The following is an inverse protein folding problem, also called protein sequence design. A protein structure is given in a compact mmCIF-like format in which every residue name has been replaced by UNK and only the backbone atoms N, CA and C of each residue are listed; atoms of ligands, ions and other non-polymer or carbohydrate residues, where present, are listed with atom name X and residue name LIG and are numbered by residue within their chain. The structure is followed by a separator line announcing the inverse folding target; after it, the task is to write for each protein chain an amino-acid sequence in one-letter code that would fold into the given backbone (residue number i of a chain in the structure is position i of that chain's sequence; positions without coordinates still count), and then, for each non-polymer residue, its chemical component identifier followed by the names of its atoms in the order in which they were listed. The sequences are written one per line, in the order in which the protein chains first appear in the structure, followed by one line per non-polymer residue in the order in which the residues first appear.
data_IF_929379528669
#
_entry.id   IF_929379528669
#
_cell.length_a   1.000
_cell.length_b   1.000
_cell.length_c   1.000
_cell.angle_alpha   90.00
_cell.angle_beta   90.00
_cell.angle_gamma   90.00
#
_symmetry.space_group_name_H-M   'P 1'
#
loop_
_entity.id
_entity.type
_entity.pdbx_description
1 polymer ?
#
# COMPACT_ATOMS: atom_id res chain seq x y z
N UNK A 1 6.98 7.72 15.97
CA UNK A 1 7.42 6.94 14.53
C UNK A 1 7.53 7.98 13.37
N UNK A 2 8.99 8.02 13.08
CA UNK A 2 8.96 9.25 12.01
C UNK A 2 8.72 9.06 10.32
N UNK A 3 8.30 9.71 9.63
CA UNK A 3 7.71 9.25 7.95
C UNK A 3 8.60 8.47 7.22
N UNK A 4 9.89 8.44 7.30
CA UNK A 4 10.73 7.53 6.57
C UNK A 4 10.88 6.22 6.95
N UNK A 5 10.53 6.16 8.15
CA UNK A 5 9.84 4.80 8.95
C UNK A 5 8.92 4.17 8.41
N UNK A 6 7.90 5.08 8.42
CA UNK A 6 6.68 4.77 8.15
C UNK A 6 6.48 4.19 6.54
N UNK A 7 7.35 5.26 5.76
CA UNK A 7 7.67 4.52 4.25
C UNK A 7 8.08 3.41 4.23
N UNK A 8 9.66 2.92 4.82
CA UNK A 8 9.85 1.85 4.54
C UNK A 8 8.99 0.61 5.55
N UNK A 9 8.31 0.72 6.37
CA UNK A 9 7.24 -0.27 6.52
C UNK A 9 6.45 -0.61 5.38
N UNK A 10 5.42 0.67 5.46
CA UNK A 10 4.26 0.41 4.86
C UNK A 10 4.77 -0.31 3.41
N UNK A 11 6.22 0.31 2.84
CA UNK A 11 6.73 -0.33 1.70
C UNK A 11 6.95 -1.84 1.68
N UNK A 12 7.53 -2.23 2.71
CA UNK A 12 7.83 -3.70 3.32
C UNK A 12 6.05 -4.52 3.53
N UNK A 13 5.38 -4.17 4.11
CA UNK A 13 3.44 -4.77 4.11
C UNK A 13 2.78 -4.55 2.54
N UNK A 14 2.96 -3.59 1.75
CA UNK A 14 2.53 -3.33 0.50
C UNK A 14 3.24 -4.36 -0.29
N UNK A 15 4.25 -4.61 0.00
CA UNK A 15 5.28 -5.61 -0.86
C UNK A 15 4.77 -7.43 -0.60
N UNK A 16 4.41 -7.88 0.60
CA UNK A 16 3.75 -8.66 1.01
C UNK A 16 2.54 -8.25 0.36
N UNK A 17 1.76 -7.61 0.75
CA UNK A 17 0.24 -7.58 0.18
C UNK A 17 0.25 -7.19 -1.04
N UNK A 18 0.85 -7.26 -1.94
CA UNK A 18 0.76 -7.24 -3.50
C UNK A 18 1.14 -7.85 -3.84
N UNK A 19 1.65 -9.05 -3.31
CA UNK A 19 2.78 -10.36 -4.06
C UNK A 19 1.40 -10.88 -4.16
N UNK A 20 1.22 -11.72 -5.72
CA UNK A 20 0.64 -12.39 -6.13
C UNK A 20 0.75 -13.94 -5.83
N UNK A 21 -0.01 -14.59 -5.28
CA UNK A 21 0.51 -15.52 -4.53
C UNK A 21 -0.48 -16.91 -5.69
N UNK A 22 -0.76 -16.22 -6.92
CA UNK A 22 -0.86 -17.41 -8.26
C UNK A 22 0.21 -18.25 -8.37
N UNK A 23 -0.98 -19.66 -8.87
CA UNK A 23 0.17 -20.53 -9.70
C UNK A 23 0.87 -20.35 -10.76
N UNK A 24 1.25 -19.15 -11.09
CA UNK A 24 1.85 -18.99 -12.32
C UNK A 24 3.30 -17.65 -11.93
N UNK A 25 4.28 -17.42 -12.73
CA UNK A 25 4.99 -17.04 -12.87
C UNK A 25 4.71 -15.42 -12.29
N UNK A 26 4.93 -14.97 -11.08
CA UNK A 26 5.07 -14.02 -9.83
C UNK A 26 5.40 -12.45 -11.30
N UNK A 27 4.55 -11.70 -11.70
CA UNK A 27 4.40 -10.62 -11.94
C UNK A 27 5.11 -9.84 -11.31
N UNK A 28 6.45 -9.12 -11.03
CA UNK A 28 6.83 -8.29 -10.44
C UNK A 28 6.51 -6.96 -10.43
N UNK A 29 5.97 -6.59 -8.98
CA UNK A 29 5.04 -5.64 -8.47
C UNK A 29 6.42 -4.34 -8.29
N UNK A 30 6.26 -3.22 -9.25
CA UNK A 30 6.90 -2.09 -9.05
C UNK A 30 6.12 -1.21 -7.94
N UNK A 31 6.94 -0.84 -6.58
CA UNK A 31 6.63 -0.11 -5.43
C UNK A 31 7.44 1.39 -5.55
N UNK A 32 6.83 2.35 -4.99
CA UNK A 32 7.33 3.64 -5.23
C UNK A 32 6.14 4.44 -4.16
N UNK A 33 6.78 4.59 -2.21
CA UNK A 33 6.21 5.57 -2.00
C UNK A 33 6.86 6.84 -1.45
N UNK A 34 6.59 7.89 -1.79
CA UNK A 34 6.59 8.99 -1.29
C UNK A 34 6.01 9.69 0.12
N UNK A 35 6.34 10.11 0.81
CA UNK A 35 6.54 10.39 2.50
C UNK A 35 5.17 11.71 2.35
N UNK A 36 5.17 11.94 2.97
CA UNK A 36 4.36 13.56 3.14
C UNK A 36 5.02 14.39 2.90
N UNK A 37 6.16 14.34 3.68
CA UNK A 37 7.16 15.37 4.21
C UNK A 37 7.83 16.23 2.78
N UNK A 38 7.44 14.81 1.64
CA UNK A 38 8.43 15.63 0.03
C UNK A 38 7.10 16.39 -0.63
N UNK A 39 6.00 16.53 -0.08
CA UNK A 39 4.83 17.02 -0.89
C UNK A 39 3.68 17.92 0.13
N UNK A 40 3.38 18.88 -0.68
CA UNK A 40 2.48 19.79 -0.31
C UNK A 40 1.52 19.58 -1.05
N UNK A 41 0.23 19.70 0.08
CA UNK A 41 0.61 20.01 1.66
C UNK A 41 0.41 18.43 2.13
N UNK A 42 1.34 18.08 3.46
CA UNK A 42 2.06 17.05 3.98
C UNK A 42 0.55 16.18 4.93
N UNK A 43 0.02 15.68 3.83
CA UNK A 43 -1.37 15.00 3.85
C UNK A 43 -1.46 13.64 4.00
N UNK A 44 -0.17 13.09 2.93
CA UNK A 44 -0.44 11.40 2.64
C UNK A 44 0.59 11.31 1.97
N UNK A 45 0.72 10.10 1.82
CA UNK A 45 1.67 9.51 1.41
C UNK A 45 1.35 8.87 0.19
N UNK A 46 2.06 9.48 -1.01
CA UNK A 46 1.91 9.27 -2.13
C UNK A 46 2.79 7.70 -2.86
N UNK A 47 1.51 6.47 -3.19
CA UNK A 47 1.89 5.18 -3.58
C UNK A 47 1.61 5.00 -5.08
N UNK A 48 2.55 4.69 -5.56
CA UNK A 48 2.64 4.72 -6.96
C UNK A 48 2.89 2.94 -7.08
N UNK A 49 1.75 2.50 -7.77
CA UNK A 49 2.41 0.55 -7.87
C UNK A 49 2.29 0.14 -9.25
N UNK A 50 2.76 -0.80 -9.89
CA UNK A 50 2.95 -0.58 -11.10
C UNK A 50 2.76 -2.67 -11.27
N UNK A 51 2.20 -3.32 -11.88
CA UNK A 51 1.84 -4.73 -12.41
C UNK A 51 1.75 -4.74 -13.78
N UNK A 52 3.01 -5.49 -14.52
CA UNK A 52 2.87 -5.40 -16.31
C UNK A 52 2.49 -4.61 -16.87
N UNK A 53 1.30 -4.05 -17.74
CA UNK A 53 0.66 -3.22 -18.22
C UNK A 53 0.06 -1.84 -16.87
N UNK A 54 -0.39 -2.79 -16.18
CA UNK A 54 -1.36 -1.82 -14.87
C UNK A 54 -0.34 -0.81 -14.21
N UNK A 55 -0.55 0.37 -13.85
CA UNK A 55 0.09 1.27 -13.21
C UNK A 55 -1.11 2.43 -12.64
N UNK A 56 -0.88 2.34 -10.99
CA UNK A 56 -1.88 3.07 -10.41
C UNK A 56 -1.41 4.19 -9.61
N UNK A 57 -1.50 5.41 -9.28
CA UNK A 57 -1.20 6.02 -8.05
C UNK A 57 -1.98 6.45 -7.64
N UNK A 58 -1.82 6.55 -6.14
CA UNK A 58 -3.37 6.96 -5.27
C UNK A 58 -2.43 7.40 -3.62
N UNK A 59 -3.39 8.49 -3.16
CA UNK A 59 -2.73 8.95 -1.53
C UNK A 59 -3.35 8.30 -0.82
N UNK A 60 -2.33 7.25 0.16
CA UNK A 60 -2.57 7.03 1.38
C UNK A 60 -2.73 7.81 2.57
N UNK A 61 -4.10 8.14 3.28
CA UNK A 61 -3.59 9.16 4.16
C UNK A 61 -2.28 9.14 5.79
N UNK A 62 -1.97 10.13 5.72
CA UNK A 62 -1.09 9.73 6.73
C UNK A 62 -1.23 9.27 8.35
N UNK A 63 -2.82 9.95 8.51
CA UNK A 63 -3.46 9.06 9.87
C UNK A 63 -3.82 7.94 9.51
N UNK A 64 -4.31 7.16 8.91
CA UNK A 64 -4.83 5.95 8.39
C UNK A 64 -2.83 4.79 8.40
N UNK A 65 -2.22 5.49 7.58
CA UNK A 65 -0.79 5.07 7.86
C UNK A 65 -0.21 5.02 9.26
N UNK A 66 -0.44 5.97 9.64
CA UNK A 66 0.44 5.85 11.32
C UNK A 66 -0.44 5.24 12.20
N UNK A 67 -2.09 5.07 12.25
CA UNK A 67 -2.72 4.33 13.10
C UNK A 67 -2.56 2.32 12.49
N UNK A 68 -2.60 2.30 11.12
CA UNK A 68 -2.13 0.89 10.82
C UNK A 68 -1.06 0.69 11.41
N UNK A 69 -0.23 1.16 11.31
CA UNK A 69 1.79 0.64 11.70
C UNK A 69 1.30 0.45 13.11
N UNK A 70 0.35 1.65 14.11
CA UNK A 70 0.37 1.57 15.74
C UNK A 70 -0.23 0.55 16.49
N UNK A 71 -0.82 -0.51 15.02
CA UNK A 71 -1.90 -1.43 15.59
C UNK A 71 -3.13 -1.13 15.65
N UNK A 72 -3.43 -0.21 15.66
CA UNK A 72 -5.12 0.16 16.11
C UNK A 72 -5.87 -0.77 15.06
N UNK A 73 -6.69 -1.21 15.67
CA UNK A 73 -7.55 -2.21 15.41
C UNK A 73 -8.50 -1.44 14.31
N UNK A 74 -8.73 0.11 14.79
CA UNK A 74 -9.75 0.54 14.06
C UNK A 74 -9.48 1.29 12.73
N UNK A 75 -8.00 0.92 12.50
CA UNK A 75 -7.38 1.63 11.49
C UNK A 75 -7.41 0.27 10.44
N UNK A 76 -7.76 -0.46 10.66
CA UNK A 76 -7.22 -2.35 9.99
C UNK A 76 -8.15 -2.38 9.07
N UNK A 77 -9.50 -2.17 9.39
CA UNK A 77 -10.64 -2.38 8.01
C UNK A 77 -10.63 -1.46 7.02
N UNK A 78 -10.10 -0.24 7.56
CA UNK A 78 -9.86 1.14 6.78
C UNK A 78 -8.72 0.85 5.83
N UNK A 79 -7.47 0.05 6.20
CA UNK A 79 -6.51 -0.36 5.58
C UNK A 79 -6.58 -1.03 4.61
N UNK A 80 -7.14 -2.55 5.35
CA UNK A 80 -7.79 -3.89 4.26
C UNK A 80 -8.53 -2.84 3.05
N UNK A 81 -9.58 -2.19 3.44
CA UNK A 81 -10.45 -1.81 2.18
C UNK A 81 -9.34 -0.77 1.17
N UNK A 82 -8.85 0.31 1.60
CA UNK A 82 -7.66 1.11 0.67
C UNK A 82 -6.69 0.05 -0.19
N UNK A 83 -6.20 -0.85 0.61
CA UNK A 83 -5.31 -1.96 -0.41
C UNK A 83 -6.04 -2.86 -1.36
N UNK A 84 -7.41 -3.30 -0.66
CA UNK A 84 -8.31 -4.22 -2.00
C UNK A 84 -8.59 -3.61 -2.89
N UNK A 85 -8.76 -1.67 -2.87
CA UNK A 85 -8.83 -0.42 -4.15
C UNK A 85 -8.09 -0.59 -4.66
N UNK A 86 -6.69 -0.80 -4.12
CA UNK A 86 -5.10 -0.66 -4.90
C UNK A 86 -4.97 -2.00 -5.17
N UNK A 87 -5.17 -3.48 -5.23
CA UNK A 87 -5.36 -4.36 -5.37
C UNK A 87 -5.82 -4.54 -7.20
N UNK A 88 -7.31 -4.28 -6.79
CA UNK A 88 -8.36 -4.12 -7.97
C UNK A 88 -7.55 -3.01 -8.89
N UNK A 89 -7.13 -2.36 -8.86
CA UNK A 89 -6.41 -1.41 -10.30
C UNK A 89 -5.47 -1.90 -10.45
N UNK A 90 -4.35 -2.91 -10.02
CA UNK A 90 -3.55 -3.54 -10.34
C UNK A 90 -3.92 -4.77 -11.21
N UNK A 91 -5.52 -5.18 -11.41
CA UNK A 91 -5.52 -6.33 -11.71
C UNK A 91 -5.35 -7.49 -10.62
N UNK A 92 -5.05 -7.30 -9.64
CA UNK A 92 -4.50 -8.71 -8.95
C UNK A 92 -6.05 -9.27 -8.57
N UNK A 93 -6.45 -10.09 -8.73
CA UNK A 93 -7.97 -10.87 -8.45
C UNK A 93 -7.24 -12.40 -7.36
N UNK A 94 -7.50 -12.20 -6.24
CA UNK A 94 -7.80 -13.64 -5.32
C UNK A 94 -7.58 -13.24 -3.93
N UNK A 95 -7.31 -13.78 -2.96
CA UNK A 95 -7.88 -13.42 -1.41
C UNK A 95 -6.75 -13.01 -0.58
N UNK A 96 -6.97 -11.65 -0.27
CA UNK A 96 -5.46 -10.58 -0.70
C UNK A 96 -5.28 -10.15 0.59
N UNK A 97 -5.85 -10.55 1.69
CA UNK A 97 -5.66 -9.89 3.05
C UNK A 97 -5.64 -11.35 4.02
N UNK A 98 -4.38 -11.50 4.59
CA UNK A 98 -4.56 -12.39 6.00
C UNK A 98 -5.30 -12.10 7.13
N UNK A 99 -5.73 -13.11 7.67
CA UNK A 99 -6.60 -12.25 8.93
C UNK A 99 -5.72 -12.11 9.80
#
# INVERSE_FOLDING_TARGET
MNPDEAARLLREELEETLADPGDGPATPIGLTIVPPADLAPDTAFRIRASRGPHMVETDLPTGLAIAYLADEEAAVDEWKSWVAGLRSSLGIIGPGLRD
#
